data_IF_290975395531
#
_entry.id   IF_290975395531
#
_cell.length_a   1.000
_cell.length_b   1.000
_cell.length_c   1.000
_cell.angle_alpha   90.00
_cell.angle_beta   90.00
_cell.angle_gamma   90.00
#
_symmetry.space_group_name_H-M   'P 1'
#
loop_
_entity.id
_entity.type
_entity.pdbx_description
1 polymer ?
#
# COMPACT_ATOMS: atom_id res chain seq x y z
N UNK A 1 -17.69 47.87 -35.82
CA UNK A 1 -16.67 46.39 -35.29
C UNK A 1 -16.80 45.94 -34.07
N UNK A 2 -17.90 45.21 -34.10
CA UNK A 2 -17.31 43.63 -34.25
C UNK A 2 -16.66 43.63 -32.80
N UNK A 3 -16.25 42.79 -31.48
CA UNK A 3 -17.09 41.03 -31.50
C UNK A 3 -17.84 41.14 -30.17
N UNK A 4 -18.63 40.11 -30.45
CA UNK A 4 -19.74 39.16 -28.83
C UNK A 4 -18.62 38.24 -28.56
N UNK A 5 -18.49 37.86 -26.90
CA UNK A 5 -18.50 36.60 -26.99
C UNK A 5 -19.60 35.94 -25.89
N UNK A 6 -20.16 35.29 -26.26
CA UNK A 6 -21.26 34.72 -25.65
C UNK A 6 -20.52 34.11 -24.37
N UNK A 7 -21.61 33.81 -23.49
CA UNK A 7 -21.83 33.36 -21.94
C UNK A 7 -22.07 32.00 -22.43
N UNK A 8 -21.25 30.60 -22.20
CA UNK A 8 -21.25 29.76 -22.63
C UNK A 8 -22.04 28.46 -21.23
N UNK A 9 -23.34 28.28 -21.94
CA UNK A 9 -24.15 27.59 -20.97
C UNK A 9 -23.41 26.17 -20.78
N UNK A 10 -22.63 25.58 -19.42
CA UNK A 10 -22.68 24.23 -19.62
C UNK A 10 -24.03 23.48 -19.31
N UNK A 11 -24.38 22.96 -20.40
CA UNK A 11 -25.49 21.73 -20.18
C UNK A 11 -24.51 20.56 -19.07
N UNK A 12 -25.55 20.38 -18.17
CA UNK A 12 -24.76 19.11 -17.60
C UNK A 12 -26.17 18.46 -18.41
N UNK A 13 -25.22 17.44 -19.10
CA UNK A 13 -26.37 16.00 -19.15
C UNK A 13 -26.60 15.45 -17.59
N UNK A 14 -27.41 15.44 -16.81
CA UNK A 14 -26.85 14.08 -16.07
C UNK A 14 -28.33 13.06 -16.52
N UNK A 15 -27.58 12.23 -17.23
CA UNK A 15 -27.62 10.74 -17.19
C UNK A 15 -28.52 10.05 -15.66
N UNK A 16 -29.58 10.02 -15.93
CA UNK A 16 -30.07 9.23 -14.46
C UNK A 16 -30.12 7.96 -14.93
N UNK A 17 -29.14 7.34 -14.54
CA UNK A 17 -28.89 5.76 -14.60
C UNK A 17 -29.86 5.54 -13.15
N UNK A 18 -30.70 4.77 -13.19
CA UNK A 18 -31.21 3.88 -12.53
C UNK A 18 -30.97 3.16 -11.90
N UNK A 19 -29.57 3.01 -11.37
CA UNK A 19 -28.85 1.59 -10.76
C UNK A 19 -28.66 1.61 -9.41
N UNK A 20 -29.04 0.48 -8.55
CA UNK A 20 -28.61 0.94 -7.59
C UNK A 20 -27.57 1.12 -6.81
N UNK A 21 -27.04 1.84 -6.68
CA UNK A 21 -25.74 2.45 -6.22
C UNK A 21 -26.00 1.75 -4.98
N UNK A 22 -25.41 0.51 -4.63
CA UNK A 22 -25.12 -0.07 -3.14
C UNK A 22 -24.11 1.50 -2.82
N UNK A 23 -24.69 2.18 -1.82
CA UNK A 23 -23.82 2.77 -1.08
C UNK A 23 -22.68 2.38 -0.08
N UNK A 24 -21.76 2.37 -0.76
CA UNK A 24 -20.14 1.94 -0.11
C UNK A 24 -20.43 1.70 1.46
N UNK A 25 -20.19 0.88 1.63
CA UNK A 25 -20.46 0.21 3.36
C UNK A 25 -18.92 1.39 4.42
N UNK A 26 -19.87 2.28 4.64
CA UNK A 26 -18.76 3.32 5.76
C UNK A 26 -17.71 2.01 7.10
N UNK A 27 -18.76 1.02 7.01
CA UNK A 27 -18.10 0.09 7.78
C UNK A 27 -16.66 -0.46 7.53
N UNK A 28 -15.70 0.43 8.73
CA UNK A 28 -14.14 -0.11 8.43
C UNK A 28 -14.40 -1.59 9.01
N UNK A 29 -13.22 -2.25 7.58
CA UNK A 29 -13.18 -3.39 7.76
C UNK A 29 -12.22 -3.61 9.38
N UNK A 30 -12.90 -4.74 9.74
CA UNK A 30 -11.82 -5.37 10.82
C UNK A 30 -10.83 -6.37 10.98
N UNK A 31 -10.03 -6.13 10.72
CA UNK A 31 -8.17 -7.24 10.78
C UNK A 31 -8.57 -8.01 11.65
N UNK A 32 -8.84 -9.10 10.92
CA UNK A 32 -8.92 -10.48 11.36
C UNK A 32 -7.63 -11.03 11.81
N UNK A 33 -6.21 -10.86 11.71
CA UNK A 33 -5.17 -11.58 11.42
C UNK A 33 -4.10 -10.73 12.09
N UNK A 34 -3.87 -10.98 12.60
CA UNK A 34 -2.22 -10.12 13.24
C UNK A 34 -1.35 -10.72 13.38
N UNK A 35 -0.20 -10.44 13.39
CA UNK A 35 1.44 -11.06 13.66
C UNK A 35 2.24 -9.80 13.69
N UNK A 36 2.92 -9.91 14.97
CA UNK A 36 4.24 -8.56 15.21
C UNK A 36 5.18 -9.30 14.33
N UNK A 37 5.88 -8.44 13.38
CA UNK A 37 7.33 -8.72 12.83
C UNK A 37 8.20 -8.19 13.01
N UNK A 38 8.34 -7.49 14.11
CA UNK A 38 9.20 -6.69 15.21
C UNK A 38 8.86 -6.33 16.25
N UNK A 39 9.03 -5.87 17.31
CA UNK A 39 8.29 -4.84 18.64
C UNK A 39 7.75 -3.31 18.11
N UNK A 40 9.05 -3.07 16.90
CA UNK A 40 8.74 -2.08 16.19
C UNK A 40 7.57 -2.12 15.03
N UNK A 41 7.42 -2.97 14.91
CA UNK A 41 6.02 -3.49 13.58
C UNK A 41 5.24 -4.34 13.75
N UNK A 42 3.85 -3.86 13.60
CA UNK A 42 2.67 -5.12 13.71
C UNK A 42 2.09 -4.99 12.31
N UNK A 43 1.87 -5.93 11.81
CA UNK A 43 1.31 -6.29 10.50
C UNK A 43 -0.13 -6.56 10.90
N UNK A 44 -1.59 -6.41 10.16
CA UNK A 44 -2.98 -7.10 10.72
C UNK A 44 -3.40 -7.13 9.21
N UNK A 45 -4.24 -7.92 8.72
CA UNK A 45 -4.32 -7.96 7.66
C UNK A 45 -6.08 -8.88 7.58
N UNK A 46 -6.92 -8.55 6.54
CA UNK A 46 -8.03 -9.28 6.28
C UNK A 46 -8.48 -9.34 4.63
N UNK A 47 -8.61 -10.56 4.22
CA UNK A 47 -9.12 -10.80 3.14
C UNK A 47 -10.80 -10.95 2.65
N UNK A 48 -11.43 -9.79 1.85
CA UNK A 48 -12.23 -9.56 1.56
C UNK A 48 -13.15 -10.19 1.05
N UNK A 49 -14.13 -11.79 1.87
CA UNK A 49 -14.65 -12.66 0.91
C UNK A 49 -15.31 -11.68 -0.06
N UNK A 50 -15.32 -12.69 -1.27
CA UNK A 50 -16.34 -13.25 -2.56
C UNK A 50 -15.64 -11.72 -3.70
N UNK A 51 -14.81 -11.00 -2.89
CA UNK A 51 -14.02 -10.26 -3.86
C UNK A 51 -12.60 -10.39 -4.78
N UNK A 52 -12.00 -11.40 -3.80
CA UNK A 52 -10.65 -11.07 -4.46
C UNK A 52 -9.38 -10.15 -3.45
N UNK A 53 -9.75 -9.29 -2.80
CA UNK A 53 -8.93 -8.38 -1.81
C UNK A 53 -8.44 -8.65 -0.91
N UNK A 54 -7.22 -7.71 -0.21
CA UNK A 54 -7.38 -8.00 0.96
C UNK A 54 -7.24 -6.41 1.30
N UNK A 55 -7.39 -6.58 3.09
CA UNK A 55 -6.60 -5.18 3.54
C UNK A 55 -5.59 -5.12 4.60
N UNK A 56 -4.69 -4.45 4.31
CA UNK A 56 -3.98 -4.82 5.38
C UNK A 56 -3.79 -3.50 5.99
N UNK A 57 -3.27 -3.72 7.68
CA UNK A 57 -3.28 -2.22 8.40
C UNK A 57 -1.39 -2.43 8.65
N UNK A 58 -1.09 -1.86 8.34
CA UNK A 58 0.69 -1.27 9.05
C UNK A 58 0.58 -0.73 10.23
N UNK A 59 1.15 -1.01 11.38
CA UNK A 59 1.28 -0.05 12.26
C UNK A 59 3.08 -0.15 12.84
N UNK A 60 3.54 0.57 12.50
CA UNK A 60 5.23 0.58 12.82
C UNK A 60 5.41 1.96 13.73
N UNK A 61 6.72 1.85 14.70
CA UNK A 61 7.34 2.66 15.77
C UNK A 61 7.91 3.40 14.74
N UNK A 62 7.47 4.70 14.08
CA UNK A 62 8.20 5.42 13.34
C UNK A 62 7.35 7.14 13.12
N UNK A 63 8.51 8.14 12.59
CA UNK A 63 7.49 9.20 12.93
C UNK A 63 7.75 9.89 11.47
N UNK A 64 7.75 8.82 10.01
CA UNK A 64 8.24 9.02 8.67
C UNK A 64 7.47 8.06 8.02
N UNK A 65 8.00 7.46 7.04
CA UNK A 65 7.51 6.41 6.00
C UNK A 65 7.85 4.37 7.07
N UNK A 66 7.02 4.15 6.54
CA UNK A 66 6.47 2.23 6.66
C UNK A 66 6.52 1.72 5.31
N UNK A 67 6.79 0.74 5.49
CA UNK A 67 6.76 -0.43 3.88
C UNK A 67 6.86 -2.09 4.58
N UNK A 68 5.74 -2.52 4.01
CA UNK A 68 6.29 -4.02 3.34
C UNK A 68 6.94 -4.37 2.09
N UNK A 69 7.53 -5.54 2.33
CA UNK A 69 7.46 -5.87 0.60
C UNK A 69 7.31 -7.34 0.49
N UNK A 70 6.22 -7.84 -0.50
CA UNK A 70 6.37 -9.31 -0.62
C UNK A 70 7.36 -9.47 -1.73
N UNK A 71 8.23 -11.08 -1.62
CA UNK A 71 9.68 -11.33 -2.13
C UNK A 71 9.37 -12.66 -2.86
N UNK A 72 9.84 -12.72 -3.55
CA UNK A 72 10.07 -13.74 -4.45
C UNK A 72 11.27 -14.15 -4.58
N UNK A 73 11.83 -15.39 -4.31
CA UNK A 73 13.41 -15.93 -4.69
C UNK A 73 13.46 -15.69 -3.06
N UNK A 74 15.42 -15.47 -3.47
CA UNK A 74 15.99 -15.92 -1.92
C UNK A 74 17.16 -13.96 -2.04
N UNK A 75 16.86 -12.93 -1.49
CA UNK A 75 17.62 -11.39 -1.34
C UNK A 75 19.11 -11.84 -1.52
N UNK A 76 19.51 -11.08 -2.68
CA UNK A 76 20.92 -11.16 -2.88
C UNK A 76 21.34 -12.54 -4.07
N UNK A 77 20.30 -12.57 -4.52
CA UNK A 77 20.11 -13.55 -5.78
C UNK A 77 19.63 -12.66 -7.05
N UNK A 78 20.50 -13.49 -7.90
CA UNK A 78 19.47 -13.26 -10.03
C UNK A 78 18.30 -13.43 -9.60
N UNK A 79 17.77 -12.61 -10.14
CA UNK A 79 16.44 -13.04 -10.37
C UNK A 79 14.91 -12.64 -9.11
N UNK A 80 15.61 -12.72 -7.91
CA UNK A 80 14.90 -12.48 -6.55
C UNK A 80 14.32 -10.56 -6.78
N UNK A 81 13.16 -10.45 -6.43
CA UNK A 81 12.40 -9.62 -6.59
C UNK A 81 11.14 -9.06 -5.73
N UNK A 82 11.10 -8.04 -5.13
CA UNK A 82 10.10 -7.48 -4.56
C UNK A 82 8.95 -6.80 -5.00
N UNK A 83 8.06 -6.91 -4.82
CA UNK A 83 6.93 -5.76 -4.58
C UNK A 83 6.30 -5.42 -3.03
N UNK A 84 6.39 -4.24 -3.62
CA UNK A 84 7.08 -2.90 -2.11
C UNK A 84 5.16 -1.81 -2.43
N UNK A 85 4.66 -2.31 -0.74
CA UNK A 85 3.84 -1.04 -0.88
C UNK A 85 4.76 -0.18 0.19
N UNK A 86 4.40 1.40 0.23
CA UNK A 86 5.26 1.98 0.60
C UNK A 86 4.32 2.82 1.64
N UNK A 87 4.31 4.14 2.45
CA UNK A 87 3.60 4.92 3.17
C UNK A 87 3.55 5.45 4.21
N UNK A 88 2.85 6.59 4.59
CA UNK A 88 2.85 7.22 6.18
C UNK A 88 2.14 7.98 5.94
N UNK A 89 2.08 9.21 7.19
CA UNK A 89 1.57 9.73 7.04
C UNK A 89 2.37 11.29 7.92
N UNK A 90 2.34 11.92 7.30
CA UNK A 90 3.03 13.63 7.16
C UNK A 90 2.19 14.48 7.97
N UNK A 91 2.60 14.79 9.77
CA UNK A 91 2.48 15.10 10.26
C UNK A 91 2.69 16.81 10.00
N UNK A 92 3.15 17.65 9.23
CA UNK A 92 3.21 18.93 8.45
C UNK A 92 2.37 19.08 7.71
N UNK A 93 1.69 18.31 6.69
CA UNK A 93 0.88 18.76 6.18
C UNK A 93 -0.42 17.68 6.24
N UNK A 94 -0.24 17.59 7.60
CA UNK A 94 -1.69 16.88 8.28
C UNK A 94 -2.23 15.63 7.13
N UNK A 95 -1.55 14.89 6.27
CA UNK A 95 -2.01 13.84 4.98
C UNK A 95 -0.91 12.82 5.15
N UNK A 96 -2.37 11.36 4.63
CA UNK A 96 -2.05 10.32 4.49
C UNK A 96 -0.89 9.99 3.02
N UNK A 97 -0.25 9.18 3.13
CA UNK A 97 0.44 8.82 1.26
C UNK A 97 0.71 7.75 1.70
N UNK A 98 0.83 7.07 0.27
CA UNK A 98 0.93 5.71 0.08
C UNK A 98 1.58 6.05 -1.56
N UNK A 99 2.54 4.90 -1.40
CA UNK A 99 3.06 4.59 -2.95
C UNK A 99 3.59 2.71 -3.68
N UNK A 100 3.04 2.70 -4.25
CA UNK A 100 3.14 1.34 -5.21
C UNK A 100 4.47 1.42 -5.65
N UNK A 101 5.48 0.33 -5.39
CA UNK A 101 7.00 0.19 -5.82
C UNK A 101 7.18 -0.90 -6.21
N UNK A 102 8.22 -1.36 -6.64
CA UNK A 102 8.83 -2.36 -6.98
C UNK A 102 10.44 -2.50 -6.45
N UNK A 103 11.23 -3.63 -6.57
CA UNK A 103 12.43 -3.55 -6.78
C UNK A 103 13.09 -4.70 -6.94
N UNK A 104 14.42 -4.95 -7.64
CA UNK A 104 15.20 -5.97 -7.81
C UNK A 104 16.22 -6.18 -6.43
N UNK A 105 15.90 -7.67 -6.08
CA UNK A 105 16.55 -8.15 -4.47
C UNK A 105 17.82 -8.77 -4.62
N UNK A 106 18.58 -8.89 -6.02
CA UNK A 106 19.83 -9.26 -6.51
C UNK A 106 20.97 -8.01 -5.84
N UNK A 107 20.87 -7.31 -6.15
CA UNK A 107 21.31 -5.91 -5.81
C UNK A 107 20.29 -4.73 -4.65
N UNK A 108 19.99 -4.93 -3.78
CA UNK A 108 19.06 -4.12 -3.21
C UNK A 108 19.68 -2.97 -2.03
N UNK A 109 19.23 -1.55 -3.47
CA UNK A 109 19.81 -0.63 -3.07
C UNK A 109 18.64 0.65 -1.78
N UNK A 110 18.88 0.26 -0.57
CA UNK A 110 18.16 0.85 0.47
C UNK A 110 17.68 2.27 -0.51
N UNK A 111 18.30 3.31 -0.89
CA UNK A 111 17.99 4.48 -1.26
C UNK A 111 17.50 4.53 -2.37
N UNK A 112 17.30 3.42 -3.90
CA UNK A 112 17.24 3.79 -5.09
C UNK A 112 16.41 2.74 -5.59
N UNK A 113 16.40 1.83 -4.80
CA UNK A 113 16.24 0.42 -5.85
C UNK A 113 14.59 0.35 -5.60
N UNK A 114 13.67 0.86 -4.85
CA UNK A 114 12.36 1.14 -5.03
C UNK A 114 11.76 2.03 -6.22
N UNK A 115 11.74 1.45 -7.48
CA UNK A 115 11.05 2.16 -8.76
C UNK A 115 9.66 2.39 -8.40
N UNK A 116 9.34 3.21 -8.82
CA UNK A 116 7.96 3.11 -9.09
C UNK A 116 7.00 2.26 -9.91
N UNK A 117 6.17 1.58 -9.47
CA UNK A 117 5.30 0.82 -10.43
C UNK A 117 4.71 1.23 -11.88
N UNK A 118 4.83 1.27 -12.45
CA UNK A 118 4.35 1.76 -13.66
C UNK A 118 2.54 1.26 -13.75
N UNK A 119 2.40 0.57 -13.07
CA UNK A 119 0.16 0.30 -12.43
C UNK A 119 0.24 1.20 -11.15
N UNK A 120 -0.78 1.31 -10.47
CA UNK A 120 -1.04 1.48 -9.03
C UNK A 120 -2.38 0.53 -8.71
N UNK A 121 -2.17 -0.52 -8.06
CA UNK A 121 -2.96 -1.48 -7.54
C UNK A 121 -3.32 -1.58 -5.95
N UNK A 122 -2.53 -0.62 -5.35
CA UNK A 122 -2.96 0.19 -3.88
C UNK A 122 -4.20 1.26 -3.82
N UNK A 123 -4.78 1.25 -2.79
CA UNK A 123 -5.79 2.17 -2.27
C UNK A 123 -5.67 2.74 -0.78
N UNK A 124 -5.02 3.76 -0.99
CA UNK A 124 -4.78 4.18 0.79
C UNK A 124 -6.03 4.47 1.76
N UNK A 125 -6.63 3.61 2.16
CA UNK A 125 -8.16 3.49 2.92
C UNK A 125 -8.32 4.88 4.60
N UNK A 126 -6.95 4.85 5.04
CA UNK A 126 -6.34 5.36 5.52
C UNK A 126 -4.98 5.71 6.50
N UNK A 127 -4.52 6.92 7.03
CA UNK A 127 -3.63 6.87 7.39
C UNK A 127 -3.39 7.89 8.27
N UNK A 128 -2.47 7.39 9.55
CA UNK A 128 -2.55 8.38 10.96
C UNK A 128 -1.45 8.41 11.86
N UNK A 129 -0.88 9.35 12.58
CA UNK A 129 -0.08 9.15 13.11
C UNK A 129 -0.27 9.62 14.82
N UNK A 130 -0.03 8.39 15.72
CA UNK A 130 -0.72 8.15 17.10
C UNK A 130 0.61 7.98 18.15
N UNK A 131 1.49 8.80 18.35
CA UNK A 131 2.73 8.59 19.15
C UNK A 131 2.53 7.24 19.50
N UNK A 132 3.77 6.93 19.57
CA UNK A 132 4.95 6.45 18.87
C UNK A 132 4.21 6.39 17.28
N UNK A 133 3.17 5.55 16.87
CA UNK A 133 2.86 5.06 15.77
C UNK A 133 2.63 5.86 14.60
N UNK A 134 2.79 5.45 13.42
CA UNK A 134 2.35 5.63 12.30
C UNK A 134 1.93 4.60 11.65
N UNK A 135 0.40 4.83 11.57
CA UNK A 135 -0.28 3.55 11.05
C UNK A 135 -1.14 3.99 9.92
N UNK A 136 -1.24 2.91 9.10
CA UNK A 136 -1.45 3.44 7.45
C UNK A 136 -2.43 2.05 7.41
N UNK A 137 -3.61 1.66 6.12
CA UNK A 137 -4.47 0.82 6.03
C UNK A 137 -4.78 1.04 4.64
N UNK A 138 -4.00 -0.25 3.53
CA UNK A 138 -4.05 -0.41 2.09
C UNK A 138 -4.98 -0.97 1.98
N UNK A 139 -5.80 -1.52 1.10
CA UNK A 139 -6.77 -1.88 0.11
C UNK A 139 -6.12 -2.49 -0.98
N UNK A 140 -5.47 -4.06 -1.25
CA UNK A 140 -5.55 -4.24 -2.60
C UNK A 140 -6.13 -6.11 -3.31
N UNK A 141 -6.17 -5.58 -4.29
CA UNK A 141 -6.15 -7.31 -4.66
C UNK A 141 -5.20 -8.10 -4.55
N UNK A 142 -5.03 -9.67 -4.13
CA UNK A 142 -4.83 -10.75 -4.03
C UNK A 142 -3.80 -11.10 -5.22
N UNK A 143 -4.71 -10.74 -5.66
CA UNK A 143 -3.46 -10.44 -7.42
C UNK A 143 -4.53 -9.69 -8.27
N UNK A 144 -3.40 -9.03 -8.89
CA UNK A 144 -3.70 -6.85 -9.51
C UNK A 144 -2.88 -7.83 -11.09
N UNK A 145 -2.39 -8.66 -11.46
CA UNK A 145 -2.33 -9.04 -12.74
C UNK A 145 -1.40 -8.43 -13.48
N UNK A 146 -0.82 -7.23 -12.80
CA UNK A 146 0.90 -6.95 -13.17
C UNK A 146 1.73 -7.67 -13.04
N UNK A 147 2.76 -7.29 -13.75
CA UNK A 147 3.97 -8.23 -14.29
C UNK A 147 4.81 -7.34 -12.93
N UNK A 148 4.91 -6.47 -12.46
CA UNK A 148 5.63 -5.70 -11.18
C UNK A 148 5.04 -6.88 -9.84
N UNK A 149 4.58 -6.68 -9.90
CA UNK A 149 3.16 -7.42 -8.58
C UNK A 149 3.24 -8.90 -8.39
N UNK A 150 3.50 -9.19 -7.04
CA UNK A 150 3.49 -10.76 -6.20
C UNK A 150 2.23 -11.07 -6.22
N UNK A 151 1.44 -11.97 -6.51
CA UNK A 151 0.29 -12.59 -6.28
C UNK A 151 0.43 -13.09 -4.83
N UNK A 152 -0.45 -12.58 -4.23
CA UNK A 152 -1.10 -12.99 -2.37
C UNK A 152 -1.44 -14.53 -2.74
N UNK A 153 -0.78 -15.61 -2.20
CA UNK A 153 -1.20 -16.87 -2.42
C UNK A 153 -1.58 -17.50 -1.45
N UNK A 154 -2.11 -18.75 -1.26
CA UNK A 154 -2.34 -19.96 -0.25
C UNK A 154 -0.58 -20.55 0.41
N UNK A 155 -0.83 -20.62 1.76
CA UNK A 155 0.63 -20.54 2.92
C UNK A 155 1.27 -19.68 2.91
N UNK A 156 2.71 -19.74 3.59
CA UNK A 156 3.95 -18.82 3.89
C UNK A 156 4.77 -18.07 2.98
N UNK A 157 4.37 -16.70 2.73
CA UNK A 157 5.13 -16.40 1.83
C UNK A 157 6.14 -15.56 2.73
N UNK A 158 7.25 -14.73 2.02
CA UNK A 158 8.34 -13.94 2.67
C UNK A 158 8.02 -12.41 2.69
N UNK A 159 7.80 -11.65 3.59
CA UNK A 159 7.60 -10.32 3.52
C UNK A 159 8.64 -9.67 4.58
N UNK A 160 9.30 -8.37 3.47
CA UNK A 160 10.03 -7.56 4.43
C UNK A 160 9.72 -6.43 5.17
N UNK A 161 9.94 -5.94 6.19
CA UNK A 161 9.20 -4.53 6.70
C UNK A 161 9.95 -3.71 6.58
N UNK A 162 10.15 -2.32 6.41
CA UNK A 162 11.12 -1.35 6.51
C UNK A 162 10.05 0.13 7.30
N UNK A 163 11.04 0.70 8.36
CA UNK A 163 10.31 1.87 8.72
C UNK A 163 11.59 3.19 8.39
N UNK A 164 11.35 4.37 8.33
CA UNK A 164 12.08 5.44 8.32
C UNK A 164 11.48 6.40 9.60
N UNK A 165 12.41 7.51 9.86
CA UNK A 165 12.02 8.23 10.67
C UNK A 165 11.25 9.63 10.04
N UNK A 166 11.49 9.58 8.74
CA UNK A 166 11.69 10.80 7.61
C UNK A 166 10.96 10.70 6.69
N UNK A 167 9.94 11.48 6.35
CA UNK A 167 8.68 11.17 5.52
C UNK A 167 9.08 11.34 3.75
N UNK A 168 10.18 11.46 3.45
CA UNK A 168 11.20 10.96 1.83
C UNK A 168 11.07 9.30 1.94
N UNK A 169 10.34 9.17 0.82
CA UNK A 169 10.19 7.64 0.52
C UNK A 169 11.50 7.80 -0.48
N UNK A 170 12.28 8.37 -0.85
CA UNK A 170 13.46 8.17 -1.65
C UNK A 170 14.68 8.04 -0.42
N UNK A 171 14.39 8.58 0.63
CA UNK A 171 15.66 8.09 1.83
C UNK A 171 15.48 6.56 2.09
N UNK A 172 16.68 6.26 2.50
CA UNK A 172 16.61 4.64 3.14
C UNK A 172 16.19 4.42 4.00
N UNK A 173 15.69 3.39 4.43
CA UNK A 173 14.96 2.55 5.61
C UNK A 173 16.00 2.91 6.69
N UNK A 174 15.38 3.46 8.35
CA UNK A 174 16.55 3.34 9.36
C UNK A 174 16.29 1.79 10.10
N UNK A 175 15.41 0.90 9.70
CA UNK A 175 15.45 -0.88 10.34
C UNK A 175 14.53 -1.11 9.34
N UNK A 176 15.44 -2.51 9.60
CA UNK A 176 14.35 -3.51 8.38
C UNK A 176 14.67 -4.79 8.88
N UNK A 177 13.39 -5.74 8.59
CA UNK A 177 13.50 -7.36 8.55
C UNK A 177 12.70 -7.90 7.86
N UNK A 178 12.86 -9.20 8.13
CA UNK A 178 12.39 -10.66 7.22
C UNK A 178 11.54 -11.61 7.83
N UNK A 179 10.14 -11.40 7.51
CA UNK A 179 9.18 -12.24 8.22
C UNK A 179 8.49 -13.13 6.96
N UNK A 180 7.99 -14.64 7.83
CA UNK A 180 6.80 -15.38 7.19
C UNK A 180 6.02 -15.23 7.33
N UNK A 181 5.27 -15.00 6.31
CA UNK A 181 3.52 -14.88 6.74
C UNK A 181 2.95 -15.47 5.63
N UNK A 182 1.53 -16.08 6.70
CA UNK A 182 0.37 -16.39 5.92
C UNK A 182 -0.58 -16.04 5.72
N UNK A 183 -0.79 -15.22 4.95
CA UNK A 183 -1.74 -14.61 5.05
C UNK A 183 -3.48 -14.97 4.01
N UNK A 184 -3.21 -16.30 3.63
CA UNK A 184 -4.42 -17.43 3.14
C UNK A 184 -4.06 -18.81 3.43
N UNK A 185 -4.50 -18.94 4.37
CA UNK A 185 -4.20 -20.81 4.77
C UNK A 185 -4.21 -21.61 3.74
N UNK A 186 -3.49 -22.72 4.05
CA UNK A 186 -3.48 -23.63 3.16
C UNK A 186 -4.94 -24.41 3.16
#
# INVERSE_FOLDING_TARGET
>A
MKYAQTLGCMVAVILLSCGCLAKPSNRETVMENEKELDPAFILRWTVIEGTGDIEIEIQANCTGWTGISFAEGQIGQPGSYGDVIMGGFNDELQMGYSEDRHIALENPDPANGHLFDDSNDILLKSARYEEPWTIIRILRSLNTGDSQDIPIVPGPMTVSWTISPTDDTSSGHGSAGLSRVTFIPL
#
